data_IF_423455561583
#
_entry.id   IF_423455561583
#
_cell.length_a   1.000
_cell.length_b   1.000
_cell.length_c   1.000
_cell.angle_alpha   90.00
_cell.angle_beta   90.00
_cell.angle_gamma   90.00
#
_symmetry.space_group_name_H-M   'P 1'
#
loop_
_entity.id
_entity.type
_entity.pdbx_description
1 polymer ?
#
# COMPACT_ATOMS: atom_id res chain seq x y z
N UNK A 1 13.12 10.60 17.33
CA UNK A 1 11.62 11.59 17.39
C UNK A 1 11.09 12.03 18.48
N UNK A 2 11.47 11.25 19.53
CA UNK A 2 11.20 11.13 20.36
C UNK A 2 11.56 12.27 21.81
N UNK A 3 12.93 12.34 21.71
CA UNK A 3 13.97 13.51 22.16
C UNK A 3 13.22 14.81 21.72
N UNK A 4 12.79 15.08 20.64
CA UNK A 4 12.63 16.58 19.96
C UNK A 4 10.89 16.97 20.30
N UNK A 5 9.75 15.83 20.52
CA UNK A 5 8.70 15.89 20.52
C UNK A 5 8.11 14.88 21.50
N UNK A 6 8.61 14.86 22.77
CA UNK A 6 8.36 13.81 24.44
C UNK A 6 6.53 13.68 24.32
N UNK A 7 5.68 14.26 24.23
CA UNK A 7 4.78 14.62 24.26
C UNK A 7 3.96 13.74 23.67
N UNK A 8 4.16 12.90 22.32
CA UNK A 8 3.69 12.23 22.07
C UNK A 8 4.16 10.65 22.07
N UNK A 9 3.13 9.65 22.10
CA UNK A 9 3.04 8.02 22.22
C UNK A 9 4.42 7.36 20.91
N UNK A 10 5.50 7.46 20.43
CA UNK A 10 6.20 7.07 20.03
C UNK A 10 6.32 5.38 19.54
N UNK A 11 6.05 5.05 20.55
CA UNK A 11 6.19 3.30 21.28
C UNK A 11 5.43 2.54 19.90
N UNK A 12 4.39 3.37 19.17
CA UNK A 12 3.47 2.48 18.14
C UNK A 12 4.20 2.44 16.95
N UNK A 13 5.08 3.57 16.58
CA UNK A 13 5.75 4.11 15.69
C UNK A 13 6.76 3.21 15.36
N UNK A 14 6.65 2.41 14.17
CA UNK A 14 7.79 1.72 13.67
C UNK A 14 9.54 2.48 13.79
N UNK A 15 10.13 1.86 14.57
CA UNK A 15 11.39 2.54 14.77
C UNK A 15 11.99 2.79 13.28
N UNK A 16 11.87 2.21 12.23
CA UNK A 16 12.37 2.16 10.84
C UNK A 16 11.75 3.73 9.88
N UNK A 17 10.35 3.98 10.21
CA UNK A 17 10.03 5.22 10.07
C UNK A 17 10.49 6.48 10.69
N UNK A 18 11.37 7.31 9.81
CA UNK A 18 10.34 7.39 8.40
C UNK A 18 11.29 7.08 7.13
N UNK A 19 12.39 6.49 7.49
CA UNK A 19 13.65 5.77 6.43
C UNK A 19 12.88 5.73 4.83
N UNK A 20 13.41 6.02 4.04
CA UNK A 20 12.89 5.79 2.56
C UNK A 20 13.35 4.33 1.95
N UNK A 21 13.76 3.31 3.34
CA UNK A 21 14.53 2.28 2.73
C UNK A 21 12.89 1.01 3.21
N UNK A 22 13.51 -0.07 2.49
CA UNK A 22 12.60 -1.56 3.00
C UNK A 22 11.30 -1.10 2.57
N UNK A 23 10.50 -1.07 3.78
CA UNK A 23 9.04 -1.45 3.84
C UNK A 23 8.70 0.56 3.30
N UNK A 24 9.22 1.33 3.26
CA UNK A 24 9.11 2.83 3.05
C UNK A 24 9.55 3.30 1.91
N UNK A 25 10.41 2.39 1.35
CA UNK A 25 10.85 2.72 -0.02
C UNK A 25 9.47 3.18 -1.04
N UNK A 26 10.34 3.79 -2.64
CA UNK A 26 9.30 3.64 -3.27
C UNK A 26 9.16 3.33 -4.25
N UNK A 27 9.61 1.59 -4.18
CA UNK A 27 9.68 0.72 -5.01
C UNK A 27 8.60 0.18 -5.51
N UNK A 28 8.00 -0.36 -6.36
CA UNK A 28 6.89 -0.71 -6.75
C UNK A 28 5.96 -1.89 -5.54
N UNK A 29 7.02 -2.75 -5.01
CA UNK A 29 6.73 -3.79 -4.58
C UNK A 29 6.57 -3.05 -2.75
N UNK A 30 7.62 -2.37 -2.35
CA UNK A 30 7.18 -1.97 -1.24
C UNK A 30 6.06 -0.75 -0.98
N UNK A 31 5.35 -0.51 -2.35
CA UNK A 31 4.20 0.21 -2.00
C UNK A 31 3.23 -0.78 -1.92
N UNK A 32 3.47 -1.62 -2.62
CA UNK A 32 2.16 -3.23 -2.82
C UNK A 32 2.27 -3.38 -1.05
N UNK A 33 3.21 -3.77 -0.78
CA UNK A 33 3.48 -4.43 0.74
C UNK A 33 3.02 -3.43 1.76
N UNK A 34 2.95 -2.07 1.70
CA UNK A 34 2.53 -1.16 2.13
C UNK A 34 0.52 -1.09 2.26
N UNK A 35 0.79 -1.30 0.98
CA UNK A 35 -1.26 -1.52 0.65
C UNK A 35 -1.56 -2.82 1.32
N UNK A 36 -0.97 -4.01 1.66
CA UNK A 36 -1.04 -5.08 2.22
C UNK A 36 -0.91 -4.71 3.65
N UNK A 37 0.14 -4.05 4.49
CA UNK A 37 -0.26 -4.54 5.77
C UNK A 37 -0.69 -3.23 6.17
N UNK A 38 -1.33 -2.32 5.84
CA UNK A 38 -2.35 -1.15 5.99
C UNK A 38 -4.10 -1.54 6.00
N UNK A 39 -3.95 -2.39 5.22
CA UNK A 39 -5.39 -3.49 5.42
C UNK A 39 -5.37 -4.62 6.45
N UNK A 40 -4.53 -5.48 6.39
CA UNK A 40 -3.81 -6.22 7.43
C UNK A 40 -4.86 -5.09 8.89
N UNK A 41 -3.58 -4.25 8.69
CA UNK A 41 -3.99 -3.28 10.41
C UNK A 41 -5.50 -3.10 10.08
N UNK A 42 -5.56 -2.34 9.22
CA UNK A 42 -7.43 -2.13 9.29
C UNK A 42 -8.17 -3.09 9.71
N UNK A 43 -8.17 -4.56 9.24
CA UNK A 43 -9.20 -5.61 9.37
C UNK A 43 -9.01 -6.07 10.89
N UNK A 44 -7.68 -5.76 11.27
CA UNK A 44 -7.34 -6.65 12.56
C UNK A 44 -7.55 -5.41 13.90
N UNK A 45 -8.34 -4.52 13.81
CA UNK A 45 -9.11 -3.59 14.47
C UNK A 45 -10.10 -3.22 15.09
N UNK A 46 -10.64 -3.24 16.05
CA UNK A 46 -11.72 -3.74 17.05
C UNK A 46 -12.62 -2.68 16.80
N UNK A 47 -12.74 -1.52 15.84
CA UNK A 47 -13.52 -0.99 15.88
C UNK A 47 -14.68 -1.41 14.14
N UNK A 48 -16.52 -0.89 14.71
CA UNK A 48 -17.10 -1.69 13.78
C UNK A 48 -16.68 -0.70 12.26
N UNK A 49 -16.47 0.84 12.41
CA UNK A 49 -16.21 1.51 11.41
C UNK A 49 -14.92 2.06 11.38
N UNK A 50 -14.30 2.73 10.21
CA UNK A 50 -13.00 3.06 10.29
C UNK A 50 -12.91 3.89 9.12
N UNK A 51 -12.81 5.29 9.58
CA UNK A 51 -12.48 6.59 8.37
C UNK A 51 -11.13 6.29 8.32
N UNK A 52 -11.16 6.59 6.82
CA UNK A 52 -9.38 6.31 6.44
C UNK A 52 -9.25 8.10 5.72
N UNK A 53 -8.48 8.63 5.86
CA UNK A 53 -7.78 10.13 5.35
C UNK A 53 -6.41 9.88 5.04
N UNK A 54 -6.37 9.87 3.44
CA UNK A 54 -4.86 9.71 3.11
C UNK A 54 -5.65 10.61 1.83
N UNK A 55 -4.03 10.20 0.51
CA UNK A 55 -4.03 10.85 -0.57
C UNK A 55 -4.66 9.16 -1.58
N UNK A 56 -5.36 9.85 -2.85
CA UNK A 56 -5.73 9.66 -3.81
C UNK A 56 -4.46 8.55 -4.34
N UNK A 57 -3.80 8.71 -4.65
CA UNK A 57 -2.23 8.28 -4.98
C UNK A 57 -2.62 6.38 -3.80
N UNK A 58 -2.37 6.72 -2.77
CA UNK A 58 -1.87 5.78 -1.83
C UNK A 58 -3.56 5.02 -1.63
N UNK A 59 -4.20 5.35 -1.97
CA UNK A 59 -5.56 4.66 -1.71
C UNK A 59 -6.03 3.97 -2.55
N UNK A 60 -5.81 4.44 -4.02
CA UNK A 60 -5.88 3.87 -4.97
C UNK A 60 -4.30 2.70 -5.29
N UNK A 61 -3.65 2.82 -5.52
CA UNK A 61 -2.37 1.80 -5.46
C UNK A 61 -2.34 0.54 -4.84
N UNK A 62 -2.43 1.46 -3.35
CA UNK A 62 -1.97 0.52 -2.04
C UNK A 62 -3.20 0.00 -1.56
N UNK A 63 -4.56 0.60 -1.42
CA UNK A 63 -5.27 -0.08 -0.75
C UNK A 63 -6.45 -0.59 -1.45
N UNK A 64 -7.22 -0.03 -2.11
CA UNK A 64 -8.75 -0.08 -2.54
C UNK A 64 -8.75 -0.30 -4.16
N UNK A 65 -7.91 0.03 -5.13
CA UNK A 65 -7.65 0.08 -6.78
C UNK A 65 -9.08 0.75 -6.84
N UNK A 66 -9.23 2.32 -6.21
CA UNK A 66 -10.12 2.89 -6.68
C UNK A 66 -10.13 4.26 -6.90
N UNK A 67 -10.51 4.68 -8.35
CA UNK A 67 -9.76 6.29 -7.95
C UNK A 67 -10.71 7.63 -7.31
N UNK A 68 -10.17 8.31 -6.42
CA UNK A 68 -10.54 9.35 -5.58
C UNK A 68 -10.41 10.45 -6.01
N UNK A 69 -11.44 11.58 -6.49
CA UNK A 69 -11.44 13.13 -6.00
C UNK A 69 -11.13 13.77 -4.88
N UNK A 70 -10.72 14.61 -4.72
CA UNK A 70 -10.68 15.71 -4.11
C UNK A 70 -11.99 15.98 -2.98
N UNK A 71 -11.55 15.54 -2.04
CA UNK A 71 -13.09 15.64 -1.13
C UNK A 71 -14.33 14.31 -1.26
N UNK A 72 -13.89 13.71 -2.27
CA UNK A 72 -14.84 12.20 -2.39
C UNK A 72 -14.43 11.23 -1.30
N UNK A 73 -15.28 10.40 -0.62
CA UNK A 73 -15.24 9.11 -0.39
C UNK A 73 -15.97 7.86 -1.05
N UNK A 74 -15.28 6.56 -0.41
CA UNK A 74 -15.33 5.54 -0.98
C UNK A 74 -15.90 4.57 1.08
N UNK A 75 -17.44 3.95 0.57
CA UNK A 75 -17.32 2.90 1.48
C UNK A 75 -16.91 1.43 1.24
N UNK A 76 -16.18 0.56 2.10
CA UNK A 76 -15.96 -0.48 1.85
C UNK A 76 -16.20 -1.68 2.84
N UNK A 77 -16.09 -2.89 2.70
CA UNK A 77 -16.24 -4.06 3.52
C UNK A 77 -15.21 -4.90 3.25
N UNK A 78 -14.68 -5.79 4.17
CA UNK A 78 -14.09 -6.66 4.26
C UNK A 78 -14.64 -8.06 3.53
N UNK A 79 -14.41 -8.68 2.16
CA UNK A 79 -14.99 -9.78 1.81
C UNK A 79 -15.00 -10.87 2.77
N UNK A 80 -16.26 -12.02 2.83
CA UNK A 80 -16.15 -12.91 4.31
C UNK A 80 -15.10 -13.71 4.07
N UNK A 81 -14.58 -14.55 4.81
CA UNK A 81 -13.47 -15.49 5.07
C UNK A 81 -11.99 -14.90 4.61
N UNK A 82 -11.79 -13.40 4.86
CA UNK A 82 -10.98 -12.80 4.48
C UNK A 82 -9.80 -12.64 5.48
N UNK A 83 -10.25 -13.45 7.07
CA UNK A 83 -9.66 -13.54 8.07
C UNK A 83 -8.27 -14.31 8.11
N UNK A 84 -7.14 -14.19 8.16
CA UNK A 84 -5.80 -14.46 8.36
C UNK A 84 -5.15 -14.49 6.60
N UNK A 85 -6.02 -13.46 5.58
CA UNK A 85 -5.27 -13.48 3.86
C UNK A 85 -4.36 -12.88 4.08
N UNK A 86 -3.13 -12.92 3.95
CA UNK A 86 -1.69 -12.53 3.85
C UNK A 86 -1.69 -11.44 2.43
N UNK A 87 -2.59 -11.39 2.22
CA UNK A 87 -2.87 -9.92 0.89
C UNK A 87 -3.11 -9.01 1.87
N UNK A 88 -4.09 -9.09 3.14
CA UNK A 88 -4.36 -8.50 3.69
C UNK A 88 -6.41 -7.73 3.35
N UNK A 89 -6.85 -8.85 2.75
CA UNK A 89 -8.29 -9.26 2.68
C UNK A 89 -8.73 -8.22 1.42
N UNK A 90 -9.93 -8.67 1.01
CA UNK A 90 -10.43 -8.52 -0.21
C UNK A 90 -10.96 -7.22 0.12
N UNK A 91 -11.56 -5.96 -0.12
CA UNK A 91 -12.45 -4.80 0.02
C UNK A 91 -13.13 -5.15 -1.05
N UNK A 92 -14.36 -4.51 -1.03
CA UNK A 92 -16.08 -5.32 -1.45
C UNK A 92 -16.28 -3.69 -1.19
N UNK A 93 -16.65 -3.09 -2.49
CA UNK A 93 -17.15 -1.70 -2.27
C UNK A 93 -18.60 -1.58 -2.14
N UNK A 94 -19.31 -1.19 -1.20
CA UNK A 94 -20.65 -0.91 -0.95
C UNK A 94 -21.59 -0.27 -2.36
N UNK A 95 -22.31 -0.44 -2.81
CA UNK A 95 -23.79 -0.41 -3.79
C UNK A 95 -23.71 1.36 -3.56
N UNK A 96 -24.02 1.45 -2.51
CA UNK A 96 -24.09 3.18 -1.99
C UNK A 96 -23.23 4.63 -2.61
N UNK A 97 -21.93 3.60 -3.21
CA UNK A 97 -20.42 4.51 -3.40
C UNK A 97 -20.36 3.85 -4.74
N UNK A 98 -20.21 2.77 -5.01
CA UNK A 98 -20.18 2.17 -6.50
C UNK A 98 -20.47 2.46 -7.44
N UNK A 99 -21.99 2.84 -6.94
CA UNK A 99 -23.46 3.01 -8.41
C UNK A 99 -22.92 4.89 -8.79
N UNK A 100 -22.42 5.53 -8.06
CA UNK A 100 -21.88 7.26 -8.34
C UNK A 100 -20.64 7.23 -8.38
N UNK A 101 -19.68 6.38 -8.91
CA UNK A 101 -18.27 6.76 -8.82
C UNK A 101 -17.88 7.95 -7.50
N UNK A 102 -18.07 7.03 -5.95
CA UNK A 102 -18.03 7.47 -4.60
C UNK A 102 -19.36 8.22 -4.38
N UNK A 103 -18.78 8.37 -2.83
CA UNK A 103 -20.15 9.26 -2.27
C UNK A 103 -20.16 10.58 -2.71
N UNK A 104 -19.35 11.19 -3.11
CA UNK A 104 -19.98 12.71 -3.62
C UNK A 104 -20.33 12.63 -5.48
N UNK A 105 -20.32 11.31 -5.58
CA UNK A 105 -19.68 10.89 -7.39
C UNK A 105 -18.94 11.68 -8.18
N UNK A 106 -18.22 12.38 -7.67
CA UNK A 106 -16.98 13.16 -8.59
C UNK A 106 -15.73 12.05 -9.14
N UNK A 107 -15.56 10.94 -8.43
CA UNK A 107 -14.60 9.76 -8.63
C UNK A 107 -15.10 8.98 -9.96
N UNK A 108 -13.85 8.39 -10.66
CA UNK A 108 -14.27 7.17 -12.06
C UNK A 108 -14.76 6.71 -11.58
N UNK A 109 -15.49 5.49 -12.23
CA UNK A 109 -16.21 4.37 -12.04
C UNK A 109 -14.76 3.44 -11.96
N UNK A 110 -15.18 1.62 -11.65
CA UNK A 110 -14.22 0.69 -12.04
C UNK A 110 -13.13 0.39 -11.48
N UNK A 111 -12.30 -0.53 -11.52
CA UNK A 111 -11.23 -0.60 -10.81
C UNK A 111 -9.54 -0.32 -11.56
N UNK A 112 -8.88 0.35 -10.96
CA UNK A 112 -7.42 1.23 -11.22
C UNK A 112 -6.05 0.73 -10.71
N UNK A 113 -6.07 -0.08 -11.44
CA UNK A 113 -4.52 -0.86 -10.59
C UNK A 113 -3.46 0.15 -11.03
N UNK A 114 -2.07 -0.54 -10.11
CA UNK A 114 -1.05 0.31 -10.42
C UNK A 114 -0.20 -0.20 -11.76
N UNK A 115 0.32 1.14 -12.08
CA UNK A 115 0.90 1.07 -13.80
C UNK A 115 2.19 1.89 -13.49
N UNK A 116 3.30 1.17 -14.49
CA UNK A 116 4.40 1.59 -14.64
C UNK A 116 4.75 3.35 -14.33
N UNK A 117 3.63 4.40 -14.33
CA UNK A 117 3.77 5.79 -14.39
C UNK A 117 3.70 5.91 -12.49
N UNK A 118 3.59 5.18 -12.07
CA UNK A 118 2.83 4.95 -10.46
C UNK A 118 3.82 5.02 -9.43
N UNK A 119 5.30 4.53 -10.11
CA UNK A 119 6.09 4.09 -9.49
C UNK A 119 7.46 4.71 -9.94
N UNK A 120 8.65 5.09 -9.61
CA UNK A 120 10.21 4.96 -10.44
C UNK A 120 10.21 4.14 -11.17
N UNK A 121 11.00 4.69 -12.51
CA UNK A 121 11.32 3.48 -12.98
C UNK A 121 12.45 2.50 -11.83
N UNK A 122 12.82 1.35 -12.14
CA UNK A 122 13.40 0.21 -11.41
C UNK A 122 14.75 0.37 -11.90
N UNK A 123 15.52 0.84 -11.54
CA UNK A 123 17.40 0.71 -11.98
C UNK A 123 17.51 -1.05 -11.47
N UNK A 124 18.08 -1.59 -12.44
CA UNK A 124 18.63 -2.70 -12.10
C UNK A 124 19.13 -2.79 -11.02
N UNK A 125 19.03 -3.51 -10.10
CA UNK A 125 19.85 -3.73 -9.34
C UNK A 125 21.15 -4.59 -9.95
N UNK A 126 22.46 -3.92 -10.17
CA UNK A 126 23.37 -5.26 -9.80
C UNK A 126 23.22 -6.20 -9.43
N UNK A 127 23.16 -7.50 -10.20
CA UNK A 127 23.20 -8.99 -10.26
C UNK A 127 24.58 -8.96 -9.01
N UNK A 128 24.63 -9.36 -8.04
CA UNK A 128 25.82 -10.04 -7.63
C UNK A 128 26.32 -10.99 -8.51
N UNK A 129 27.55 -9.91 -9.12
CA UNK A 129 28.36 -10.85 -10.57
C UNK A 129 28.56 -12.76 -9.78
N UNK A 130 28.19 -13.27 -10.40
CA UNK A 130 27.90 -14.90 -10.33
C UNK A 130 29.43 -15.06 -10.60
N UNK A 131 30.76 -15.80 -9.94
CA UNK A 131 31.83 -15.96 -9.76
C UNK A 131 32.34 -16.36 -11.45
N UNK A 132 32.64 -15.64 -11.82
CA UNK A 132 33.48 -16.42 -13.19
C UNK A 132 33.93 -17.83 -13.30
N UNK A 133 33.86 -18.84 -13.52
CA UNK A 133 34.66 -20.20 -13.68
C UNK A 133 35.71 -19.72 -14.58
N UNK A 134 37.09 -19.61 -13.70
CA UNK A 134 38.08 -19.58 -14.60
C UNK A 134 38.52 -20.93 -14.99
N UNK A 135 38.39 -21.19 -16.16
CA UNK A 135 38.50 -22.66 -17.32
C UNK A 135 40.28 -22.05 -16.92
N UNK A 136 41.16 -23.25 -16.31
CA UNK A 136 42.42 -23.25 -16.38
C UNK A 136 42.85 -24.20 -17.70
N UNK A 137 43.70 -23.69 -18.29
CA UNK A 137 43.91 -24.13 -19.75
C UNK A 137 45.11 -24.89 -19.18
N UNK A 138 44.94 -26.09 -19.65
CA UNK A 138 45.87 -27.37 -19.94
C UNK A 138 46.42 -27.07 -20.84
N UNK A 139 48.30 -27.32 -20.62
CA UNK A 139 49.19 -27.33 -21.60
C UNK A 139 49.04 -28.35 -22.49
#
# INVERSE_FOLDING_TARGET
>A
MEKRWPQFDWSVVDPIYPSKTDLYSFSRQALTRRGVEARKWLRDRPEKVIAVVSHSGFLRVGVSNKGYHNADYRIFKFAEGSDHDETGGQLIELEVTEMKGGGLGKSGFGTYYMTPGDYPEETETPTEETPKLHSSKAA
#
